data_IF_220049700403
#
_entry.id   IF_220049700403
#
_cell.length_a   1.000
_cell.length_b   1.000
_cell.length_c   1.000
_cell.angle_alpha   90.00
_cell.angle_beta   90.00
_cell.angle_gamma   90.00
#
_symmetry.space_group_name_H-M   'P 1'
#
loop_
_entity.id
_entity.type
_entity.pdbx_description
1 polymer ?
#
# COMPACT_ATOMS: atom_id res chain seq x y z
N UNK A 1 -50.40 -25.14 -17.17
CA UNK A 1 -49.53 -23.95 -16.41
C UNK A 1 -48.55 -24.67 -15.29
N UNK A 2 -48.16 -25.85 -14.67
CA UNK A 2 -47.19 -26.06 -14.48
C UNK A 2 -46.31 -26.38 -14.99
N UNK A 3 -46.37 -26.91 -16.32
CA UNK A 3 -45.41 -27.09 -16.92
C UNK A 3 -44.61 -25.94 -17.50
N UNK A 4 -45.60 -24.53 -18.17
CA UNK A 4 -44.89 -23.58 -18.34
C UNK A 4 -44.35 -22.65 -17.47
N UNK A 5 -44.58 -23.10 -15.73
CA UNK A 5 -44.15 -22.21 -14.94
C UNK A 5 -42.28 -22.92 -15.01
N UNK A 6 -42.56 -24.02 -14.86
CA UNK A 6 -41.16 -25.45 -14.79
C UNK A 6 -40.29 -24.58 -15.89
N UNK A 7 -40.41 -24.56 -16.87
CA UNK A 7 -39.96 -23.58 -18.19
C UNK A 7 -39.33 -22.58 -18.38
N UNK A 8 -40.31 -21.61 -17.73
CA UNK A 8 -39.85 -19.87 -17.22
C UNK A 8 -38.59 -20.03 -16.67
N UNK A 9 -39.26 -20.60 -15.14
CA UNK A 9 -37.53 -20.75 -14.13
C UNK A 9 -36.51 -21.52 -14.76
N UNK A 10 -36.45 -22.79 -15.34
CA UNK A 10 -35.60 -22.87 -16.33
C UNK A 10 -35.02 -21.84 -16.98
N UNK A 11 -35.29 -21.19 -17.78
CA UNK A 11 -34.61 -20.77 -18.73
C UNK A 11 -34.31 -19.38 -17.79
N UNK A 12 -34.84 -19.17 -17.15
CA UNK A 12 -34.37 -18.07 -16.39
C UNK A 12 -32.86 -18.25 -15.32
N UNK A 13 -33.15 -19.61 -14.61
CA UNK A 13 -31.81 -20.06 -14.49
C UNK A 13 -30.55 -20.38 -15.63
N UNK A 14 -30.92 -20.60 -16.57
CA UNK A 14 -29.89 -20.99 -17.50
C UNK A 14 -29.56 -19.21 -17.85
N UNK A 15 -30.24 -18.61 -18.04
CA UNK A 15 -30.31 -17.36 -18.14
C UNK A 15 -29.04 -16.56 -17.22
N UNK A 16 -29.32 -16.77 -15.87
CA UNK A 16 -28.87 -16.35 -14.72
C UNK A 16 -27.19 -16.86 -14.67
N UNK A 17 -27.37 -18.55 -14.98
CA UNK A 17 -25.92 -19.08 -15.80
C UNK A 17 -24.86 -18.35 -16.57
N UNK A 18 -25.67 -18.19 -17.75
CA UNK A 18 -25.13 -17.54 -18.78
C UNK A 18 -24.37 -16.00 -18.85
N UNK A 19 -25.64 -15.59 -17.83
CA UNK A 19 -24.88 -13.90 -17.76
C UNK A 19 -24.22 -13.76 -16.49
N UNK A 20 -24.08 -14.83 -15.28
CA UNK A 20 -22.93 -14.99 -14.13
C UNK A 20 -21.61 -15.25 -13.96
N UNK A 21 -21.39 -15.91 -15.54
CA UNK A 21 -19.78 -16.07 -15.69
C UNK A 21 -19.50 -14.80 -16.66
N UNK A 22 -19.22 -13.53 -15.97
CA UNK A 22 -18.26 -12.60 -16.95
C UNK A 22 -16.95 -12.32 -16.00
N UNK A 23 -16.22 -13.26 -16.33
CA UNK A 23 -14.42 -12.50 -16.08
C UNK A 23 -14.78 -11.02 -16.74
N UNK A 24 -14.55 -10.18 -15.96
CA UNK A 24 -14.01 -9.03 -16.28
C UNK A 24 -12.66 -8.08 -15.82
N UNK A 25 -11.88 -7.56 -17.13
CA UNK A 25 -10.59 -7.53 -17.08
C UNK A 25 -10.45 -5.93 -17.50
N UNK A 26 -9.85 -5.20 -16.40
CA UNK A 26 -9.62 -4.07 -16.48
C UNK A 26 -7.88 -3.95 -17.11
N UNK A 27 -7.66 -2.92 -17.80
CA UNK A 27 -6.12 -2.73 -17.98
C UNK A 27 -5.88 -1.30 -18.12
N UNK A 28 -5.19 -0.75 -16.72
CA UNK A 28 -5.03 0.41 -16.39
C UNK A 28 -3.51 1.07 -16.33
N UNK A 29 -3.14 1.72 -17.63
CA UNK A 29 -2.08 2.40 -17.73
C UNK A 29 -2.19 3.59 -16.74
N UNK A 30 -1.04 3.90 -15.89
CA UNK A 30 -0.72 5.05 -15.68
C UNK A 30 -0.29 5.87 -15.91
N UNK A 31 -0.20 7.36 -15.81
CA UNK A 31 0.61 8.17 -16.72
C UNK A 31 1.64 8.67 -16.52
N UNK A 32 2.41 7.31 -15.10
CA UNK A 32 3.71 7.54 -15.00
C UNK A 32 4.51 6.34 -16.11
N UNK A 33 3.89 5.06 -16.91
CA UNK A 33 3.92 4.27 -17.80
C UNK A 33 3.83 2.95 -16.87
N UNK A 34 2.92 2.55 -15.90
CA UNK A 34 2.88 1.16 -15.49
C UNK A 34 1.81 0.99 -15.75
N UNK A 35 1.79 -0.14 -15.77
CA UNK A 35 0.03 -1.09 -16.21
C UNK A 35 -0.17 -1.79 -15.04
N UNK A 36 -1.14 -2.09 -15.23
CA UNK A 36 -1.69 -2.82 -13.80
C UNK A 36 -3.58 -3.57 -14.68
N UNK A 37 -3.21 -4.39 -14.13
CA UNK A 37 -4.23 -5.65 -14.78
C UNK A 37 -4.90 -5.81 -13.10
N UNK A 38 -6.58 -5.65 -13.35
CA UNK A 38 -7.72 -6.33 -12.61
C UNK A 38 -8.56 -7.27 -13.08
N UNK A 39 -7.99 -8.59 -12.64
CA UNK A 39 -8.66 -9.64 -13.12
C UNK A 39 -9.85 -10.29 -12.07
N UNK A 40 -11.49 -10.54 -12.65
CA UNK A 40 -12.68 -10.84 -11.54
C UNK A 40 -12.37 -12.26 -11.83
N UNK A 41 -12.19 -12.75 -10.76
CA UNK A 41 -12.91 -14.33 -10.85
C UNK A 41 -14.27 -14.63 -11.79
N UNK A 42 -14.49 -15.83 -12.12
CA UNK A 42 -15.49 -16.12 -12.96
C UNK A 42 -17.06 -15.81 -11.95
N UNK A 43 -17.05 -15.94 -10.84
CA UNK A 43 -17.98 -15.63 -9.90
C UNK A 43 -18.51 -14.09 -9.41
N UNK A 44 -18.03 -13.30 -9.55
CA UNK A 44 -18.00 -11.63 -9.11
C UNK A 44 -17.12 -11.52 -7.81
N UNK A 45 -16.59 -12.73 -7.23
CA UNK A 45 -16.23 -12.72 -5.82
C UNK A 45 -15.28 -12.06 -5.29
N UNK A 46 -13.95 -12.07 -6.09
CA UNK A 46 -12.61 -11.73 -6.08
C UNK A 46 -12.00 -11.29 -7.04
N UNK A 47 -10.93 -10.47 -6.88
CA UNK A 47 -10.41 -9.96 -8.00
C UNK A 47 -8.95 -10.02 -7.32
N UNK A 48 -7.63 -10.23 -8.92
CA UNK A 48 -6.38 -9.88 -8.52
C UNK A 48 -5.88 -9.06 -9.40
N UNK A 49 -5.32 -7.86 -8.43
CA UNK A 49 -4.49 -6.99 -9.21
C UNK A 49 -3.14 -6.89 -9.33
N UNK A 50 -2.57 -7.10 -10.79
CA UNK A 50 -1.06 -7.73 -10.89
C UNK A 50 -0.77 -6.52 -11.68
N UNK A 51 1.04 -6.65 -11.63
CA UNK A 51 1.32 -5.76 -12.43
C UNK A 51 3.21 -6.45 -12.50
N UNK A 52 3.19 -6.74 -14.23
CA UNK A 52 4.14 -7.76 -14.39
C UNK A 52 5.84 -7.26 -13.80
N UNK A 53 5.89 -5.85 -14.53
CA UNK A 53 6.69 -5.23 -14.83
C UNK A 53 7.22 -5.02 -12.94
N UNK A 54 6.57 -5.47 -12.17
CA UNK A 54 7.15 -5.11 -10.80
C UNK A 54 7.03 -6.18 -9.90
N UNK A 55 7.06 -7.22 -10.12
CA UNK A 55 6.66 -8.49 -9.94
C UNK A 55 5.69 -8.74 -8.68
N UNK A 56 4.45 -7.83 -8.81
CA UNK A 56 3.32 -7.49 -8.04
C UNK A 56 2.12 -8.44 -8.27
N UNK A 57 1.72 -8.95 -7.63
CA UNK A 57 0.44 -9.72 -7.70
C UNK A 57 -0.30 -10.29 -6.34
N UNK A 58 -1.62 -8.89 -6.35
CA UNK A 58 -1.85 -8.84 -4.78
C UNK A 58 -3.82 -9.53 -5.00
N UNK A 59 -3.92 -10.10 -4.06
CA UNK A 59 -5.67 -10.54 -4.08
C UNK A 59 -6.17 -9.48 -3.50
N UNK A 60 -7.73 -9.04 -4.05
CA UNK A 60 -8.70 -7.59 -3.38
C UNK A 60 -9.71 -8.29 -3.32
N UNK A 61 -10.86 -7.52 -2.75
CA UNK A 61 -12.28 -8.03 -2.34
C UNK A 61 -13.29 -7.32 -3.39
N UNK A 62 -12.65 -6.42 -4.17
CA UNK A 62 -13.37 -5.49 -5.05
C UNK A 62 -12.95 -4.57 -6.10
N UNK A 63 -13.42 -4.69 -7.04
CA UNK A 63 -12.87 -3.62 -7.61
C UNK A 63 -14.05 -2.57 -8.83
N UNK A 64 -14.74 -1.67 -8.66
CA UNK A 64 -15.58 -1.23 -8.89
C UNK A 64 -14.96 -0.14 -10.33
N UNK A 65 -14.28 0.26 -10.99
CA UNK A 65 -13.88 1.24 -11.93
C UNK A 65 -12.03 1.32 -11.75
N UNK A 66 -11.12 1.62 -13.31
CA UNK A 66 -10.09 2.27 -13.03
C UNK A 66 -9.84 3.29 -12.49
N UNK A 67 -11.16 4.18 -11.90
CA UNK A 67 -10.73 5.13 -10.97
C UNK A 67 -10.54 4.85 -9.84
N UNK A 68 -10.76 3.74 -9.06
CA UNK A 68 -10.44 3.09 -8.05
C UNK A 68 -9.19 2.86 -7.67
N UNK A 69 -7.96 3.45 -8.92
CA UNK A 69 -6.89 3.14 -8.75
C UNK A 69 -6.32 5.01 -9.01
N UNK A 70 -5.89 5.13 -8.24
CA UNK A 70 -4.76 6.37 -8.47
C UNK A 70 -3.25 7.09 -7.94
N UNK A 71 -2.53 7.48 -8.25
CA UNK A 71 -1.24 7.82 -8.59
C UNK A 71 -1.41 9.12 -6.97
N UNK A 72 -0.16 8.27 -5.86
CA UNK A 72 -0.18 9.07 -4.68
C UNK A 72 0.86 9.83 -4.51
N UNK A 73 1.64 9.08 -4.99
CA UNK A 73 3.09 9.92 -5.62
C UNK A 73 4.37 9.42 -6.29
N UNK A 74 5.17 10.14 -7.00
CA UNK A 74 6.15 9.07 -7.86
C UNK A 74 7.29 10.44 -7.71
N UNK A 75 7.72 9.93 -6.87
CA UNK A 75 9.48 10.99 -6.48
C UNK A 75 10.41 10.14 -7.21
N UNK A 76 11.42 10.45 -6.68
CA UNK A 76 12.64 9.79 -7.43
C UNK A 76 13.27 8.37 -6.38
N UNK A 77 12.98 8.28 -5.12
CA UNK A 77 12.92 7.39 -4.12
C UNK A 77 11.79 6.30 -3.71
N UNK A 78 10.33 6.70 -4.61
CA UNK A 78 9.02 5.74 -3.81
C UNK A 78 7.92 6.39 -5.08
N UNK A 79 7.52 5.42 -5.47
CA UNK A 79 6.30 5.38 -6.72
C UNK A 79 5.37 4.28 -5.38
N UNK A 80 4.04 5.33 -5.42
CA UNK A 80 3.08 4.93 -4.58
C UNK A 80 1.39 5.33 -5.40
N UNK A 81 0.53 4.06 -5.20
CA UNK A 81 -0.82 4.26 -5.62
C UNK A 81 -1.53 4.09 -4.76
N UNK A 82 -2.70 4.21 -4.51
CA UNK A 82 -3.79 4.27 -3.57
C UNK A 82 -5.08 3.67 -4.62
N UNK A 83 -5.49 2.65 -4.32
CA UNK A 83 -6.50 1.57 -4.54
C UNK A 83 -7.48 2.06 -3.24
N UNK A 84 -8.60 2.49 -3.34
CA UNK A 84 -9.35 2.87 -2.74
C UNK A 84 -10.71 3.38 -3.26
N UNK A 85 -12.32 2.17 -2.93
CA UNK A 85 -13.39 1.65 -2.59
C UNK A 85 -13.67 1.81 -1.72
N UNK A 86 -15.36 1.16 -1.92
CA UNK A 86 -16.29 1.15 -0.57
C UNK A 86 -16.00 -0.27 0.37
N UNK A 87 -14.99 -1.36 -0.02
CA UNK A 87 -14.49 -2.85 0.00
C UNK A 87 -12.74 -2.72 0.63
N UNK A 88 -12.52 -1.72 -0.63
CA UNK A 88 -10.77 -1.65 -0.49
C UNK A 88 -10.12 -0.48 0.13
N UNK A 89 -9.13 -0.41 1.02
CA UNK A 89 -8.29 0.66 1.63
C UNK A 89 -7.18 0.48 1.21
N UNK A 90 -6.32 1.01 0.40
CA UNK A 90 -4.74 0.05 0.55
C UNK A 90 -3.90 0.69 -0.54
N UNK A 91 -2.45 0.83 0.04
CA UNK A 91 -1.35 1.17 -0.90
C UNK A 91 -0.96 0.42 -1.19
N UNK A 92 -0.48 0.37 -2.93
CA UNK A 92 1.05 -0.49 -3.58
C UNK A 92 2.04 0.32 -3.95
N UNK A 93 3.19 -0.15 -3.35
CA UNK A 93 3.97 0.80 -3.20
C UNK A 93 5.52 0.06 -3.11
N UNK A 94 6.36 1.16 -3.91
CA UNK A 94 7.24 0.31 -4.86
C UNK A 94 8.51 1.51 -4.26
N UNK A 95 9.99 1.12 -3.75
CA UNK A 95 11.17 1.64 -4.41
C UNK A 95 11.43 1.89 -5.01
N UNK A 96 12.16 3.15 -5.65
CA UNK A 96 13.05 3.03 -7.25
C UNK A 96 14.15 3.04 -7.24
N UNK A 97 15.01 2.47 -8.32
CA UNK A 97 13.89 2.83 -9.64
C UNK A 97 13.14 1.85 -10.62
N UNK A 98 13.63 0.81 -10.04
CA UNK A 98 12.80 -0.53 -10.52
C UNK A 98 12.03 -1.60 -9.55
N UNK A 99 11.88 -1.37 -8.20
CA UNK A 99 11.81 -2.48 -7.56
C UNK A 99 10.56 -3.14 -7.03
N UNK A 100 10.24 -4.70 -6.82
CA UNK A 100 9.10 -4.77 -6.41
C UNK A 100 8.32 -3.96 -5.73
N UNK A 101 6.98 -4.57 -6.24
CA UNK A 101 5.76 -3.82 -5.33
C UNK A 101 5.49 -4.88 -4.25
N UNK A 102 4.82 -4.43 -3.16
CA UNK A 102 4.09 -4.57 -2.12
C UNK A 102 2.77 -3.72 -2.22
N UNK A 103 1.76 -4.43 -1.27
CA UNK A 103 0.35 -3.69 -0.59
C UNK A 103 1.00 -3.59 1.14
N UNK A 104 0.48 -1.93 1.42
CA UNK A 104 -0.32 -1.79 2.79
C UNK A 104 -1.58 -1.54 3.32
N UNK A 105 -2.12 -2.60 3.60
CA UNK A 105 -3.57 -2.26 3.82
C UNK A 105 -3.52 -1.24 4.96
N UNK A 106 -4.25 0.14 4.34
CA UNK A 106 -4.66 0.91 5.14
C UNK A 106 -5.20 0.87 6.88
N UNK A 107 -6.13 -0.24 6.56
CA UNK A 107 -6.53 -0.24 8.47
C UNK A 107 -6.03 -1.73 8.79
N UNK A 108 -5.12 -1.85 8.51
CA UNK A 108 -4.12 -3.02 9.42
C UNK A 108 -3.00 -2.09 9.66
N UNK A 109 -3.27 -2.66 10.99
CA UNK A 109 -2.12 -2.40 12.15
C UNK A 109 -0.77 -3.23 11.93
N UNK A 110 -1.22 -4.36 11.54
CA UNK A 110 0.20 -5.75 11.60
C UNK A 110 0.36 -5.80 10.18
N UNK A 111 1.88 -5.45 9.79
CA UNK A 111 2.15 -5.78 8.57
C UNK A 111 2.26 -7.21 8.24
N UNK A 112 1.76 -7.20 7.45
CA UNK A 112 2.04 -8.82 6.52
C UNK A 112 3.38 -9.76 6.19
N UNK A 113 3.47 -10.75 6.12
CA UNK A 113 4.63 -11.37 6.40
C UNK A 113 5.31 -10.95 5.02
N UNK A 114 4.90 -10.70 3.42
CA UNK A 114 5.54 -10.39 2.46
C UNK A 114 6.50 -9.19 3.17
N UNK A 115 5.56 -7.69 3.81
CA UNK A 115 6.79 -6.83 4.88
C UNK A 115 7.56 -7.29 5.85
N UNK A 116 7.39 -8.35 6.52
CA UNK A 116 8.29 -8.74 7.30
C UNK A 116 9.49 -9.70 6.72
N UNK A 117 9.03 -10.41 6.11
CA UNK A 117 10.25 -11.26 5.42
C UNK A 117 11.29 -10.84 4.55
N UNK A 118 10.70 -9.77 3.58
CA UNK A 118 11.32 -9.36 1.75
C UNK A 118 11.08 -7.48 1.93
N UNK A 119 10.69 -6.97 2.22
CA UNK A 119 10.19 -5.64 2.23
C UNK A 119 10.58 -4.41 3.34
N UNK A 120 10.88 -5.01 4.66
CA UNK A 120 11.22 -4.37 5.80
C UNK A 120 12.06 -3.61 5.91
N UNK A 121 13.34 -4.61 5.71
CA UNK A 121 14.98 -4.03 5.60
C UNK A 121 15.05 -3.34 4.52
N UNK A 122 14.20 -3.59 3.16
CA UNK A 122 14.88 -2.72 1.94
C UNK A 122 13.58 -1.07 2.42
N UNK A 123 12.75 -1.36 3.09
CA UNK A 123 12.24 0.32 3.21
C UNK A 123 12.71 0.73 4.44
N UNK A 124 13.40 0.14 5.31
CA UNK A 124 14.28 0.43 6.63
C UNK A 124 15.35 1.24 6.04
N UNK A 125 16.16 1.27 5.25
CA UNK A 125 16.86 1.83 4.96
C UNK A 125 17.15 3.11 3.81
N UNK A 126 16.02 3.38 3.66
CA UNK A 126 15.49 4.74 3.26
C UNK A 126 14.42 5.42 3.87
N UNK A 127 14.21 4.78 4.98
CA UNK A 127 12.54 5.23 5.53
C UNK A 127 12.55 6.86 5.69
N UNK A 128 13.62 7.41 5.67
CA UNK A 128 14.00 8.94 6.45
C UNK A 128 14.30 9.70 4.64
N UNK A 129 14.45 8.73 4.13
CA UNK A 129 14.62 9.78 1.76
C UNK A 129 13.25 9.88 1.50
N UNK A 130 12.66 9.93 2.04
CA UNK A 130 11.08 10.23 1.61
C UNK A 130 9.71 10.55 2.82
N UNK A 131 8.95 11.66 2.75
CA UNK A 131 7.74 11.73 3.72
C UNK A 131 6.81 10.67 3.47
N UNK A 132 6.56 10.39 2.04
CA UNK A 132 5.39 9.25 1.75
C UNK A 132 5.85 7.99 1.67
N UNK A 133 7.42 7.70 2.01
CA UNK A 133 7.78 6.64 2.44
C UNK A 133 7.19 6.79 4.04
N UNK A 134 7.59 7.54 4.99
CA UNK A 134 6.92 7.32 6.17
C UNK A 134 5.60 7.25 6.41
N UNK A 135 5.16 8.35 5.81
CA UNK A 135 3.38 7.98 6.06
C UNK A 135 2.82 6.63 5.52
N UNK A 136 2.81 6.22 4.92
CA UNK A 136 2.63 4.90 4.03
C UNK A 136 2.83 4.12 4.87
N UNK A 137 4.32 4.15 5.39
CA UNK A 137 4.82 2.55 6.19
C UNK A 137 5.36 2.66 7.33
N UNK A 138 5.02 3.45 8.27
CA UNK A 138 4.89 4.02 9.32
C UNK A 138 4.72 3.08 10.40
N UNK A 139 3.41 2.24 10.18
CA UNK A 139 2.41 1.48 11.56
C UNK A 139 3.20 0.22 10.75
N UNK A 140 3.60 -0.39 9.79
CA UNK A 140 4.40 -1.85 9.49
C UNK A 140 5.66 -1.63 9.99
N UNK A 141 6.35 -0.28 9.52
CA UNK A 141 7.70 -0.01 10.28
C UNK A 141 7.77 -0.65 11.72
N UNK A 142 6.57 0.07 12.59
CA UNK A 142 6.53 0.17 14.17
C UNK A 142 6.01 -1.21 14.27
N UNK A 143 5.34 -2.00 13.95
CA UNK A 143 4.72 -3.56 14.41
C UNK A 143 6.19 -4.45 14.02
N UNK A 144 6.92 -3.86 13.14
CA UNK A 144 8.07 -5.07 12.83
C UNK A 144 9.65 -4.18 13.82
N UNK A 145 9.85 -3.22 13.73
CA UNK A 145 10.93 -2.35 14.12
C UNK A 145 10.80 -1.73 15.25
N UNK A 146 9.54 -1.36 15.82
CA UNK A 146 8.93 -0.33 17.07
C UNK A 146 10.35 0.05 17.98
N UNK A 147 11.38 -0.81 18.23
CA UNK A 147 12.35 0.21 18.88
C UNK A 147 13.46 1.03 18.44
N UNK A 148 13.53 0.64 17.26
CA UNK A 148 14.59 1.29 15.78
C UNK A 148 13.42 2.87 15.26
N UNK A 149 12.39 2.21 15.53
CA UNK A 149 11.34 3.17 15.05
C UNK A 149 11.29 4.32 15.96
N UNK A 150 11.08 4.05 17.77
CA UNK A 150 11.02 4.99 18.28
C UNK A 150 12.47 5.60 18.37
N UNK A 151 13.64 5.23 18.62
CA UNK A 151 14.88 6.03 18.36
C UNK A 151 15.25 6.92 17.17
N UNK A 152 14.94 6.21 16.05
CA UNK A 152 15.06 7.35 15.09
C UNK A 152 13.88 8.60 15.20
N UNK A 153 13.13 8.38 16.00
CA UNK A 153 11.68 9.26 16.13
C UNK A 153 12.23 10.40 16.86
N UNK A 154 12.69 9.97 17.97
CA UNK A 154 13.91 10.85 19.18
C UNK A 154 14.90 11.39 18.77
N UNK A 155 15.95 10.77 18.16
CA UNK A 155 16.87 10.99 16.88
C UNK A 155 16.39 12.62 16.20
N UNK A 156 15.60 12.27 14.85
CA UNK A 156 15.08 13.25 14.65
C UNK A 156 14.90 14.60 15.11
N UNK A 157 13.39 14.40 16.18
CA UNK A 157 12.95 15.12 16.15
C UNK A 157 13.56 15.96 17.59
N UNK A 158 14.62 15.54 18.06
CA UNK A 158 15.85 16.57 19.12
C UNK A 158 16.74 17.61 18.49
N UNK A 159 16.72 17.35 17.08
CA UNK A 159 18.13 17.82 15.99
C UNK A 159 19.34 16.59 15.95
N UNK A 160 19.45 15.07 16.64
CA UNK A 160 20.45 14.49 16.78
C UNK A 160 20.32 13.67 15.33
N UNK A 161 21.25 14.13 14.21
CA UNK A 161 20.85 13.22 13.22
C UNK A 161 22.28 12.29 13.30
N UNK A 162 22.77 11.89 13.66
CA UNK A 162 23.99 11.15 13.77
C UNK A 162 23.51 9.53 13.76
N UNK A 163 23.79 8.87 13.08
CA UNK A 163 23.65 7.55 12.28
C UNK A 163 22.06 7.31 11.55
N UNK A 164 21.67 8.48 11.41
CA UNK A 164 20.34 8.53 10.52
C UNK A 164 20.72 8.51 8.87
N UNK A 165 21.64 8.65 8.66
CA UNK A 165 21.76 8.14 7.32
C UNK A 165 22.08 6.79 6.61
N UNK A 166 21.86 6.09 7.85
CA UNK A 166 21.79 4.31 7.16
C UNK A 166 20.32 4.02 7.12
N UNK A 167 19.31 5.46 7.36
CA UNK A 167 17.93 5.16 7.01
C UNK A 167 17.15 6.31 5.93
N UNK A 168 18.83 6.89 4.99
CA UNK A 168 18.43 7.25 4.48
C UNK A 168 18.70 9.03 4.55
N UNK A 169 18.31 9.29 5.71
CA UNK A 169 18.46 11.00 5.37
C UNK A 169 19.77 11.82 5.26
N UNK A 170 19.82 12.28 4.27
CA UNK A 170 21.50 13.24 4.00
C UNK A 170 21.38 14.42 4.20
N UNK A 171 22.43 14.61 4.36
CA UNK A 171 22.73 16.25 4.74
C UNK A 171 22.36 17.37 3.53
N UNK A 172 21.87 16.84 2.22
CA UNK A 172 21.21 18.06 1.54
C UNK A 172 19.74 17.91 1.94
N UNK A 173 18.72 16.91 2.39
CA UNK A 173 17.74 16.89 3.26
C UNK A 173 17.43 17.68 4.56
N UNK A 174 18.66 17.37 5.29
CA UNK A 174 18.82 18.09 6.46
C UNK A 174 19.23 19.73 6.08
N UNK A 175 19.66 20.35 5.21
CA UNK A 175 19.82 21.39 4.81
C UNK A 175 18.66 21.90 4.38
N UNK A 176 17.40 21.21 3.26
CA UNK A 176 16.17 21.48 3.26
C UNK A 176 15.27 21.26 4.40
N UNK A 177 14.99 22.75 4.15
CA UNK A 177 14.07 23.01 5.69
C UNK A 177 12.51 22.60 6.01
N UNK A 178 12.16 22.87 4.37
CA UNK A 178 10.41 21.99 4.18
C UNK A 178 10.21 20.91 4.32
N UNK A 179 11.87 20.39 3.72
CA UNK A 179 11.42 18.24 3.22
C UNK A 179 12.03 17.93 4.71
N UNK A 180 12.78 18.37 5.83
CA UNK A 180 13.14 18.24 6.89
C UNK A 180 12.00 18.06 7.79
N UNK A 181 11.68 19.83 8.10
CA UNK A 181 10.47 20.08 8.89
C UNK A 181 9.01 19.38 9.17
N UNK A 182 8.72 18.41 7.73
CA UNK A 182 7.73 17.50 7.38
C UNK A 182 7.81 15.90 8.19
N UNK A 183 9.10 15.81 8.22
CA UNK A 183 9.93 14.58 8.38
C UNK A 183 9.96 14.23 10.23
N UNK A 184 10.28 15.89 10.52
CA UNK A 184 9.82 15.82 12.38
C UNK A 184 8.32 15.86 12.09
N UNK A 185 7.59 16.19 11.86
CA UNK A 185 6.20 16.54 12.44
C UNK A 185 6.03 15.05 12.32
N UNK A 186 5.96 14.17 11.26
CA UNK A 186 5.32 12.67 11.07
C UNK A 186 5.92 11.84 12.26
N UNK A 187 7.18 12.40 12.50
CA UNK A 187 8.03 11.27 14.04
C UNK A 187 7.49 12.34 15.03
N UNK A 188 6.82 13.34 15.58
CA UNK A 188 6.45 13.92 16.46
C UNK A 188 4.58 13.39 16.54
N UNK A 189 4.05 13.13 15.73
CA UNK A 189 2.83 12.57 15.50
C UNK A 189 3.12 11.08 15.62
N UNK A 190 3.70 10.63 15.49
CA UNK A 190 3.90 8.94 15.94
C UNK A 190 4.67 9.25 17.58
N UNK A 191 5.72 9.83 18.16
CA UNK A 191 5.76 9.76 19.50
C UNK A 191 4.70 10.33 20.32
N UNK A 192 3.56 10.94 19.59
CA UNK A 192 2.55 11.33 20.47
C UNK A 192 1.25 9.97 20.43
N UNK A 193 1.45 9.31 19.41
CA UNK A 193 0.16 8.71 19.17
C UNK A 193 0.68 6.93 19.96
N UNK A 194 1.87 7.06 19.91
CA UNK A 194 2.33 5.05 20.85
C UNK A 194 1.71 5.76 22.42
N UNK A 195 1.14 4.48 22.46
CA UNK A 195 0.43 4.13 23.86
C UNK A 195 1.35 4.64 24.86
N UNK A 196 1.45 5.31 26.04
CA UNK A 196 2.46 5.58 26.97
C UNK A 196 2.50 4.29 27.85
N UNK A 197 1.67 3.26 27.66
CA UNK A 197 2.41 1.76 28.18
C UNK A 197 3.64 1.09 27.82
N UNK A 198 4.06 1.59 26.46
CA UNK A 198 4.84 0.44 25.59
C UNK A 198 6.20 1.62 26.13
N UNK A 199 6.13 2.63 26.33
CA UNK A 199 7.70 3.38 26.40
C UNK A 199 8.36 3.05 28.29
N UNK A 200 8.29 1.78 28.77
CA UNK A 200 8.57 1.71 29.92
C UNK A 200 9.00 0.04 30.18
N UNK A 201 9.23 -0.66 28.93
CA UNK A 201 9.11 -2.06 29.06
C UNK A 201 10.43 -1.99 28.12
#
# INVERSE_FOLDING_TARGET
>A
MKKAIIAIATFMLTGIMCFGCFDYTYNIKMENGDCFIVDCDSWGESYIIINSEHNFLNAIKDFESEKDLSLLCDTDYFRCYKLQNKSVNMYICGLKPDGDYFCVYVDDKIAHNSFRNKFGEKFKKVFLADKYIMEVTLNYMDDVYHKEMQEMAKKLTSGDYDGLEQYGLTQEMINDKDSLDEKIRIMEDYLNNVPRTELNK
#
